data_IF_405447754833
#
_entry.id   IF_405447754833
#
_cell.length_a   1.000
_cell.length_b   1.000
_cell.length_c   1.000
_cell.angle_alpha   90.00
_cell.angle_beta   90.00
_cell.angle_gamma   90.00
#
_symmetry.space_group_name_H-M   'P 1'
#
loop_
_entity.id
_entity.type
_entity.pdbx_description
1 polymer ?
#
# COMPACT_ATOMS: atom_id res chain seq x y z
N UNK A 1 29.66 14.80 20.71
CA UNK A 1 28.64 15.22 20.09
C UNK A 1 28.69 15.75 19.19
N UNK A 2 29.45 16.13 18.41
CA UNK A 2 28.82 16.89 16.76
C UNK A 2 28.45 15.92 15.78
N UNK A 3 28.62 14.52 16.23
CA UNK A 3 28.07 13.65 15.08
C UNK A 3 26.26 13.23 14.87
N UNK A 4 25.81 13.75 16.01
CA UNK A 4 24.09 13.79 15.95
C UNK A 4 23.41 14.59 14.94
N UNK A 5 24.13 15.98 14.64
CA UNK A 5 23.84 16.95 14.09
C UNK A 5 23.92 16.33 12.73
N UNK A 6 24.68 15.70 11.93
CA UNK A 6 25.27 15.21 10.88
C UNK A 6 24.75 14.37 10.56
N UNK A 7 23.68 13.41 11.76
CA UNK A 7 23.15 11.84 11.41
C UNK A 7 22.02 12.32 11.14
N UNK A 8 21.06 13.35 11.65
CA UNK A 8 20.11 13.47 11.64
C UNK A 8 19.76 14.55 10.51
N UNK A 9 20.44 15.46 9.84
CA UNK A 9 20.42 15.81 8.28
C UNK A 9 20.63 14.67 7.07
N UNK A 10 21.13 13.63 7.57
CA UNK A 10 21.30 12.56 6.83
C UNK A 10 20.09 11.53 6.51
N UNK A 11 19.20 11.66 7.72
CA UNK A 11 17.89 10.61 7.41
C UNK A 11 16.71 11.02 6.02
N UNK A 12 17.02 11.73 5.35
CA UNK A 12 16.64 11.68 4.11
C UNK A 12 16.05 10.53 3.41
N UNK A 13 14.90 9.55 3.64
CA UNK A 13 14.48 9.02 2.32
C UNK A 13 14.86 9.72 1.12
N UNK A 14 14.94 8.96 -0.11
CA UNK A 14 15.91 9.35 -1.02
C UNK A 14 14.28 9.63 -1.94
N UNK A 15 13.38 10.79 -2.07
CA UNK A 15 12.17 11.28 -3.08
C UNK A 15 12.59 11.44 -4.54
N UNK A 16 12.20 10.61 -5.29
CA UNK A 16 12.56 10.62 -6.47
C UNK A 16 12.20 11.96 -7.18
N UNK A 17 13.61 12.21 -7.93
CA UNK A 17 12.85 13.54 -8.62
C UNK A 17 11.74 13.62 -9.36
N UNK A 18 11.26 12.46 -10.24
CA UNK A 18 10.26 12.86 -10.78
C UNK A 18 9.00 13.07 -10.06
N UNK A 19 8.83 12.50 -8.91
CA UNK A 19 8.04 12.44 -8.00
C UNK A 19 7.87 13.87 -7.29
N UNK A 20 9.04 14.57 -6.79
CA UNK A 20 8.86 16.45 -6.45
C UNK A 20 8.59 16.97 -7.83
N UNK A 21 8.74 16.71 -9.16
CA UNK A 21 8.13 17.94 -10.23
C UNK A 21 6.46 17.33 -10.29
N UNK A 22 6.17 16.09 -10.53
CA UNK A 22 4.81 15.81 -10.05
C UNK A 22 3.71 16.21 -9.24
N UNK A 23 4.70 16.79 -7.90
CA UNK A 23 4.10 17.39 -6.75
C UNK A 23 3.92 18.36 -7.05
N UNK A 24 4.87 19.61 -7.57
CA UNK A 24 5.14 20.81 -7.99
C UNK A 24 4.28 21.29 -9.14
N UNK A 25 4.19 20.30 -9.93
CA UNK A 25 3.25 20.89 -11.46
C UNK A 25 1.80 20.57 -10.98
N UNK A 26 1.61 19.53 -9.86
CA UNK A 26 -0.11 20.00 -8.98
C UNK A 26 -0.37 20.62 -8.69
N UNK A 27 0.90 20.99 -7.60
CA UNK A 27 0.40 22.51 -6.57
C UNK A 27 0.31 23.84 -7.74
N UNK A 28 1.06 23.63 -9.04
CA UNK A 28 0.93 25.08 -9.96
C UNK A 28 -0.18 25.15 -10.62
N UNK A 29 -0.76 24.17 -10.62
CA UNK A 29 -2.49 23.97 -11.80
C UNK A 29 -2.73 24.06 -10.70
N UNK A 30 -3.56 23.00 -9.40
CA UNK A 30 -4.65 22.82 -8.51
C UNK A 30 -4.70 24.42 -7.68
N UNK A 31 -3.91 24.99 -6.97
CA UNK A 31 -3.74 26.36 -6.53
C UNK A 31 -4.45 27.29 -7.66
N UNK A 32 -4.23 27.87 -8.60
CA UNK A 32 -4.60 28.75 -9.54
C UNK A 32 -6.06 28.18 -9.80
N UNK A 33 -6.56 27.16 -10.07
CA UNK A 33 -7.43 26.06 -10.64
C UNK A 33 -8.85 26.38 -9.24
N UNK A 34 -8.26 26.40 -8.12
CA UNK A 34 -8.96 26.85 -6.99
C UNK A 34 -9.03 28.08 -6.73
N UNK A 35 -8.61 28.77 -7.23
CA UNK A 35 -8.89 30.46 -6.78
C UNK A 35 -9.54 30.61 -7.68
N UNK A 36 -9.65 30.44 -9.07
CA UNK A 36 -10.15 30.61 -10.37
C UNK A 36 -12.22 30.29 -10.23
N UNK A 37 -12.15 28.84 -9.94
CA UNK A 37 -12.79 27.86 -9.42
C UNK A 37 -13.84 28.82 -8.26
N UNK A 38 -13.07 29.27 -7.51
CA UNK A 38 -13.52 29.94 -5.79
C UNK A 38 -14.15 31.59 -6.50
N UNK A 39 -13.21 32.05 -6.67
CA UNK A 39 -14.36 33.25 -8.06
C UNK A 39 -15.24 33.30 -8.29
N UNK A 40 -15.70 32.59 -9.57
CA UNK A 40 -16.34 31.94 -10.46
C UNK A 40 -17.74 31.81 -9.33
N UNK A 41 -17.65 30.43 -8.57
CA UNK A 41 -18.84 30.07 -7.93
C UNK A 41 -19.39 31.33 -7.09
N UNK A 42 -17.87 32.54 -6.19
CA UNK A 42 -18.85 33.27 -5.48
C UNK A 42 -19.18 34.82 -6.00
N UNK A 43 -18.64 35.04 -7.28
CA UNK A 43 -19.10 35.89 -8.33
C UNK A 43 -20.60 37.16 -7.87
N UNK A 44 -21.12 36.34 -7.29
CA UNK A 44 -22.19 37.08 -6.92
C UNK A 44 -22.37 38.36 -5.50
N UNK A 45 -20.79 38.08 -4.67
CA UNK A 45 -20.26 38.48 -3.62
C UNK A 45 -19.93 39.61 -3.49
N UNK A 46 -19.67 41.45 -3.43
CA UNK A 46 -19.12 42.40 -3.27
C UNK A 46 -17.98 42.82 -2.43
N UNK A 47 -17.95 41.30 -1.91
CA UNK A 47 -16.36 41.50 -0.70
C UNK A 47 -14.83 41.05 -2.00
N UNK A 48 -14.18 42.13 -1.67
CA UNK A 48 -12.73 42.60 -2.41
C UNK A 48 -12.02 41.79 -1.48
N UNK A 49 -12.24 40.53 -0.73
CA UNK A 49 -11.25 39.42 0.12
C UNK A 49 -11.00 38.57 -1.01
N UNK A 50 -9.65 38.45 -0.85
CA UNK A 50 -8.84 37.37 -1.49
C UNK A 50 -9.37 36.04 -1.01
N UNK A 51 -10.19 35.27 -2.16
CA UNK A 51 -10.92 33.99 -1.77
C UNK A 51 -9.81 32.50 -1.84
N UNK A 52 -8.60 32.99 -2.43
CA UNK A 52 -7.64 32.31 -1.53
C UNK A 52 -6.82 32.44 -0.42
N UNK A 53 -7.19 31.96 0.70
CA UNK A 53 -6.45 32.20 1.54
C UNK A 53 -5.21 31.05 1.78
N UNK A 54 -4.03 31.86 2.63
CA UNK A 54 -2.90 31.53 2.41
C UNK A 54 -2.74 30.03 3.10
N UNK A 55 -3.36 29.43 4.12
CA UNK A 55 -3.09 28.34 4.42
C UNK A 55 -3.09 27.41 3.40
N UNK A 56 -4.30 27.69 2.20
CA UNK A 56 -4.32 26.78 1.44
C UNK A 56 -3.35 26.26 0.73
N UNK A 57 -2.35 27.38 0.36
CA UNK A 57 -1.07 26.50 0.06
C UNK A 57 -0.05 25.45 1.05
N UNK A 58 -0.21 25.52 2.29
CA UNK A 58 0.16 24.54 3.19
C UNK A 58 -0.96 23.37 3.15
N UNK A 59 -1.88 23.49 2.53
CA UNK A 59 -3.19 22.54 2.13
C UNK A 59 -2.86 21.54 0.98
N UNK A 60 -2.09 22.08 0.04
CA UNK A 60 -1.67 22.03 -1.43
C UNK A 60 -0.47 21.46 -1.35
N UNK A 61 0.54 21.42 -0.39
CA UNK A 61 1.23 20.66 -0.15
C UNK A 61 1.29 19.27 0.15
N UNK A 62 0.48 19.33 1.37
CA UNK A 62 0.29 18.24 1.40
C UNK A 62 -0.60 17.15 1.01
N UNK A 63 -1.67 17.68 0.40
CA UNK A 63 -2.47 17.05 -1.00
C UNK A 63 -1.82 16.47 -1.89
N UNK A 64 -1.00 17.03 -2.57
CA UNK A 64 0.06 16.90 -4.02
C UNK A 64 1.52 16.47 -3.53
N UNK A 65 2.11 16.68 -2.57
CA UNK A 65 3.89 16.22 -2.30
C UNK A 65 3.24 15.01 -1.41
N UNK A 66 2.26 14.48 -0.45
CA UNK A 66 2.11 13.48 0.11
C UNK A 66 1.07 12.94 0.30
N UNK A 67 0.21 12.70 -0.56
CA UNK A 67 -0.69 11.74 -0.34
C UNK A 67 -1.88 10.94 -0.23
N UNK A 68 -0.84 9.98 0.32
CA UNK A 68 -0.91 9.14 1.47
C UNK A 68 -1.14 9.61 2.41
N UNK A 69 -0.69 10.78 2.97
CA UNK A 69 -0.90 10.99 4.86
C UNK A 69 -2.30 11.31 5.06
N UNK A 70 -2.74 10.65 6.39
CA UNK A 70 -3.66 10.51 6.96
C UNK A 70 -4.06 12.26 7.10
N UNK A 71 -3.29 13.01 7.33
CA UNK A 71 -3.56 14.17 7.45
C UNK A 71 -3.78 15.26 5.96
N UNK A 72 -3.19 14.56 4.80
CA UNK A 72 -3.78 14.84 3.57
C UNK A 72 -5.05 14.39 3.37
N UNK A 73 -5.77 13.30 3.78
CA UNK A 73 -6.90 13.47 3.02
C UNK A 73 -7.99 14.02 3.14
N UNK A 74 -9.30 14.25 2.24
CA UNK A 74 -10.57 14.83 1.95
C UNK A 74 -11.01 15.58 3.63
N UNK A 75 -10.83 14.65 4.56
CA UNK A 75 -11.88 14.71 5.74
C UNK A 75 -10.95 16.05 6.20
N UNK A 76 -9.67 15.71 6.50
CA UNK A 76 -8.49 15.94 7.16
C UNK A 76 -8.43 17.63 6.86
N UNK A 77 -8.42 17.99 4.96
CA UNK A 77 -8.50 18.57 4.46
C UNK A 77 -9.44 19.74 4.75
N UNK A 78 -11.20 19.68 4.45
CA UNK A 78 -11.98 20.35 4.43
C UNK A 78 -12.17 20.53 5.79
N UNK A 79 -12.40 19.89 6.39
CA UNK A 79 -13.16 19.14 8.13
C UNK A 79 -12.06 20.00 8.45
N UNK A 80 -10.57 19.51 9.37
CA UNK A 80 -9.73 20.53 9.97
C UNK A 80 -9.79 22.04 9.54
N UNK A 81 -9.80 22.26 8.21
CA UNK A 81 -9.71 24.08 7.90
C UNK A 81 -10.38 24.61 8.15
N UNK A 82 -12.12 23.82 8.11
CA UNK A 82 -13.33 24.54 8.70
C UNK A 82 -13.73 24.50 9.98
N UNK A 83 -13.16 23.25 11.07
CA UNK A 83 -13.14 23.23 12.73
C UNK A 83 -12.05 24.54 12.52
N UNK A 84 -11.03 24.61 12.34
CA UNK A 84 -10.11 25.57 12.83
C UNK A 84 -10.12 27.22 12.26
N UNK A 85 -11.06 27.66 11.25
CA UNK A 85 -11.61 28.82 10.91
C UNK A 85 -12.51 28.61 11.89
N UNK A 86 -13.82 28.04 11.92
CA UNK A 86 -14.72 27.56 13.38
C UNK A 86 -14.47 28.50 14.62
N UNK A 87 -13.22 27.85 15.35
CA UNK A 87 -12.14 28.21 16.51
C UNK A 87 -11.70 29.53 16.68
N UNK A 88 -10.88 29.85 14.77
CA UNK A 88 -10.56 31.35 14.90
C UNK A 88 -11.52 32.36 15.01
N UNK A 89 -13.20 32.31 14.67
CA UNK A 89 -13.72 33.05 14.75
C UNK A 89 -14.62 33.34 15.93
N UNK A 90 -14.79 31.92 16.50
CA UNK A 90 -15.47 32.02 18.15
C UNK A 90 -14.00 32.83 18.93
N UNK A 91 -12.42 32.46 18.38
CA UNK A 91 -11.99 33.06 19.49
C UNK A 91 -12.09 34.13 19.42
N UNK A 92 -12.11 35.01 18.44
CA UNK A 92 -11.66 36.12 17.88
C UNK A 92 -12.86 37.31 18.99
N UNK A 93 -14.17 36.41 18.27
CA UNK A 93 -15.44 37.21 18.75
C UNK A 93 -15.59 37.16 20.75
N UNK A 94 -14.77 36.00 21.02
CA UNK A 94 -15.01 35.86 22.67
C UNK A 94 -13.67 36.96 23.32
N UNK A 95 -12.48 36.75 22.84
CA UNK A 95 -11.20 37.32 23.38
C UNK A 95 -11.42 38.87 22.76
N UNK A 96 -12.35 39.66 22.10
CA UNK A 96 -11.97 40.40 21.75
C UNK A 96 -12.02 42.03 22.99
N UNK A 97 -11.29 42.80 23.37
CA UNK A 97 -10.37 43.33 21.77
C UNK A 97 -8.97 43.04 22.24
N UNK A 98 -8.71 41.35 22.37
CA UNK A 98 -7.35 40.97 22.98
C UNK A 98 -7.09 40.22 21.56
N UNK A 99 -6.27 40.40 20.70
CA UNK A 99 -5.66 39.82 19.17
C UNK A 99 -4.44 38.57 19.47
N UNK A 100 -4.20 39.04 20.19
CA UNK A 100 -3.21 37.92 20.46
C UNK A 100 -3.28 37.01 21.45
N UNK A 101 -4.23 36.66 22.71
CA UNK A 101 -4.88 36.04 23.35
C UNK A 101 -5.77 35.42 22.61
N UNK A 102 -6.78 35.97 21.59
CA UNK A 102 -7.42 35.10 20.70
C UNK A 102 -7.00 34.54 19.44
N UNK A 103 -5.63 34.83 18.97
CA UNK A 103 -5.04 33.77 18.20
C UNK A 103 -4.77 32.59 18.75
N UNK A 104 -3.82 33.10 19.91
CA UNK A 104 -3.63 31.76 20.92
C UNK A 104 -4.53 30.70 21.34
N UNK A 105 -5.24 31.39 21.59
CA UNK A 105 -6.52 30.80 22.28
C UNK A 105 -7.57 29.61 21.01
N UNK A 106 -7.41 30.20 19.57
CA UNK A 106 -8.05 29.81 18.40
C UNK A 106 -7.24 28.46 18.12
N UNK A 107 -5.84 28.72 18.09
CA UNK A 107 -4.65 27.68 17.83
C UNK A 107 -4.94 26.87 18.92
N UNK A 108 -5.17 26.82 20.34
CA UNK A 108 -5.22 25.31 21.18
C UNK A 108 -6.60 24.87 20.59
N UNK A 109 -7.84 25.63 20.60
CA UNK A 109 -8.93 25.05 20.15
C UNK A 109 -9.47 24.53 19.17
N UNK A 110 -8.42 25.18 18.14
CA UNK A 110 -8.23 23.67 16.55
C UNK A 110 -7.76 22.98 16.91
N UNK A 111 -6.49 22.73 17.47
CA UNK A 111 -5.85 21.43 17.66
C UNK A 111 -6.16 20.64 18.42
N UNK A 112 -7.26 21.18 19.66
CA UNK A 112 -8.22 19.89 20.46
C UNK A 112 -8.95 20.05 20.06
N UNK A 113 -9.40 20.35 19.17
CA UNK A 113 -11.08 20.31 18.37
C UNK A 113 -11.12 19.25 17.08
N UNK A 114 -9.96 19.48 16.03
CA UNK A 114 -9.42 18.94 15.28
C UNK A 114 -9.32 17.05 15.75
N UNK A 115 -8.25 17.45 16.88
CA UNK A 115 -7.89 15.71 17.45
C UNK A 115 -9.22 15.13 18.01
N UNK A 116 -9.85 15.74 18.40
CA UNK A 116 -11.33 14.96 19.12
C UNK A 116 -12.19 14.46 18.08
N UNK A 117 -12.17 15.18 16.75
CA UNK A 117 -12.91 14.87 15.19
C UNK A 117 -12.47 14.16 14.16
N UNK A 118 -11.12 13.75 14.76
CA UNK A 118 -10.85 13.20 14.02
C UNK A 118 -10.17 13.39 12.66
N UNK A 119 -10.02 14.69 12.83
CA UNK A 119 -9.62 15.54 11.42
C UNK A 119 -7.87 16.31 11.10
N UNK A 120 -7.42 15.96 12.15
CA UNK A 120 -6.41 16.64 12.40
C UNK A 120 -5.62 17.10 11.04
N UNK A 121 -5.50 18.54 10.64
CA UNK A 121 -4.84 19.10 9.44
C UNK A 121 -3.77 20.31 9.55
N UNK A 122 -2.45 20.00 10.10
CA UNK A 122 -1.64 20.73 10.51
C UNK A 122 -1.93 22.41 9.64
N UNK A 123 -2.18 22.48 8.23
CA UNK A 123 -2.48 24.00 7.74
C UNK A 123 -3.62 24.57 8.58
N UNK A 124 -4.11 23.76 9.17
CA UNK A 124 -5.62 24.21 9.83
C UNK A 124 -5.45 25.54 11.41
N UNK A 125 -4.10 25.18 11.74
CA UNK A 125 -3.80 26.02 12.56
C UNK A 125 -3.50 27.40 12.53
N UNK A 126 -2.49 27.60 11.06
CA UNK A 126 -2.58 29.01 10.38
C UNK A 126 -3.85 29.14 9.84
N UNK A 127 -4.94 28.50 9.46
CA UNK A 127 -6.65 29.07 9.25
C UNK A 127 -6.88 29.51 10.43
N UNK A 128 -7.15 28.89 11.76
CA UNK A 128 -7.34 29.59 13.12
C UNK A 128 -6.66 31.04 13.37
N UNK A 129 -5.49 31.11 13.52
CA UNK A 129 -4.80 31.91 13.78
C UNK A 129 -5.35 32.92 12.30
N UNK A 130 -5.52 32.91 11.81
CA UNK A 130 -5.70 34.07 9.82
C UNK A 130 -7.26 34.18 10.56
N UNK A 131 -8.16 33.58 10.79
CA UNK A 131 -9.43 33.88 11.43
C UNK A 131 -9.72 34.47 12.52
N UNK A 132 -8.77 34.75 13.42
CA UNK A 132 -8.92 35.28 14.53
C UNK A 132 -7.96 36.69 14.40
N UNK A 133 -7.25 37.07 13.73
CA UNK A 133 -6.55 38.30 13.24
C UNK A 133 -7.11 39.00 12.07
N UNK A 134 -7.55 38.35 10.91
CA UNK A 134 -7.68 38.96 9.89
C UNK A 134 -9.38 39.44 10.00
N UNK A 135 -10.11 38.89 10.91
CA UNK A 135 -11.88 39.08 11.03
C UNK A 135 -11.92 40.43 11.38
N UNK A 136 -12.14 41.18 10.38
CA UNK A 136 -12.72 42.67 10.85
C UNK A 136 -13.42 42.79 11.85
N UNK A 137 -14.54 44.34 11.96
CA UNK A 137 -15.46 43.90 12.73
C UNK A 137 -16.40 43.00 13.15
N UNK A 138 -15.47 42.12 13.91
CA UNK A 138 -16.18 40.87 14.94
C UNK A 138 -17.59 40.75 14.75
N UNK A 139 -18.64 39.97 13.84
CA UNK A 139 -19.94 39.95 14.11
C UNK A 139 -20.18 38.78 14.51
N UNK A 140 -21.70 38.03 14.14
CA UNK A 140 -22.32 36.89 13.70
C UNK A 140 -21.93 36.63 12.23
N UNK A 141 -21.72 37.48 11.74
CA UNK A 141 -21.42 37.32 9.88
C UNK A 141 -20.34 36.90 9.91
N UNK A 142 -19.37 36.90 10.59
CA UNK A 142 -18.03 36.30 10.61
C UNK A 142 -17.91 34.98 10.68
N UNK A 143 -19.12 34.26 10.62
CA UNK A 143 -18.78 32.64 11.00
C UNK A 143 -19.25 32.52 9.14
N UNK A 144 -19.45 33.37 8.45
CA UNK A 144 -19.55 32.69 6.79
C UNK A 144 -18.10 32.87 6.48
N UNK A 145 -17.36 33.40 6.76
CA UNK A 145 -15.62 33.02 6.65
C UNK A 145 -15.61 31.46 6.66
N UNK A 146 -16.15 30.59 7.42
CA UNK A 146 -16.01 28.75 7.57
C UNK A 146 -15.92 28.60 6.47
N UNK A 147 -17.34 29.05 5.91
CA UNK A 147 -17.94 28.35 4.72
C UNK A 147 -17.43 29.14 3.53
N UNK A 148 -17.03 30.40 3.39
CA UNK A 148 -16.30 30.55 2.18
C UNK A 148 -15.71 32.08 2.62
N UNK A 149 -14.64 32.02 2.38
CA UNK A 149 -13.43 30.95 1.76
C UNK A 149 -13.10 30.08 2.06
N UNK A 150 -12.89 29.49 3.13
CA UNK A 150 -11.99 28.39 3.74
C UNK A 150 -12.78 27.41 3.17
N UNK A 151 -13.97 26.74 3.49
CA UNK A 151 -14.34 25.54 3.30
C UNK A 151 -14.85 25.63 1.79
N UNK A 152 -14.87 26.47 1.08
CA UNK A 152 -15.00 26.68 -0.14
C UNK A 152 -13.88 25.99 -1.19
N UNK A 153 -12.66 27.02 -0.26
CA UNK A 153 -11.70 26.41 -1.36
C UNK A 153 -10.71 25.26 -0.88
N UNK A 154 -10.95 24.83 0.06
CA UNK A 154 -10.82 23.56 0.94
C UNK A 154 -11.36 22.15 -0.12
N UNK A 155 -12.54 22.35 -0.39
CA UNK A 155 -13.00 21.56 -0.89
C UNK A 155 -12.92 21.79 -2.47
N UNK A 156 -12.94 22.24 -3.06
CA UNK A 156 -11.89 22.45 -4.23
C UNK A 156 -10.56 22.39 -4.85
N UNK A 157 -9.85 22.44 -3.61
CA UNK A 157 -7.98 21.91 -3.70
C UNK A 157 -8.07 20.76 -3.71
N UNK A 158 -9.36 20.20 -2.87
CA UNK A 158 -9.42 18.69 -2.55
C UNK A 158 -9.96 18.08 -4.26
N UNK A 159 -11.14 18.59 -4.78
CA UNK A 159 -11.47 18.43 -6.10
C UNK A 159 -10.32 18.13 -7.28
N UNK A 160 -9.64 19.58 -7.07
CA UNK A 160 -8.17 19.57 -7.62
C UNK A 160 -7.04 18.59 -7.34
N UNK A 161 -6.80 18.32 -6.58
CA UNK A 161 -6.02 17.14 -5.81
C UNK A 161 -6.56 16.32 -6.85
N UNK A 162 -7.71 15.31 -6.60
CA UNK A 162 -8.54 14.38 -7.10
C UNK A 162 -8.27 14.22 -8.49
N UNK A 163 -8.35 15.41 -9.17
CA UNK A 163 -8.82 15.02 -10.50
C UNK A 163 -6.74 15.23 -11.01
N UNK A 164 -6.22 15.70 -10.48
CA UNK A 164 -4.76 15.57 -11.27
C UNK A 164 -4.07 14.57 -10.33
N UNK A 165 -4.01 13.53 -9.52
CA UNK A 165 -4.00 12.17 -9.31
C UNK A 165 -4.31 11.67 -10.43
N UNK A 166 -5.45 11.45 -11.07
CA UNK A 166 -6.45 10.51 -12.10
C UNK A 166 -5.32 10.36 -12.89
N UNK A 167 -5.28 12.40 -13.69
CA UNK A 167 -4.08 12.29 -14.99
C UNK A 167 -3.03 11.93 -14.67
N UNK A 168 -2.14 11.53 -13.54
CA UNK A 168 -0.87 11.21 -13.35
C UNK A 168 -0.86 10.23 -12.66
N UNK A 169 -1.80 9.24 -12.25
CA UNK A 169 -2.10 7.81 -12.66
C UNK A 169 -1.64 7.20 -10.60
N UNK A 170 -1.76 8.61 -10.01
CA UNK A 170 -1.89 8.19 -8.60
C UNK A 170 -2.92 8.31 -7.73
N UNK A 171 -3.10 7.49 -6.66
CA UNK A 171 -4.71 7.28 -5.81
C UNK A 171 -4.34 8.65 -4.87
N UNK A 172 -5.52 9.27 -5.00
CA UNK A 172 -5.96 10.44 -4.05
C UNK A 172 -7.29 10.08 -4.34
N UNK A 173 -8.53 10.19 -3.16
CA UNK A 173 -7.95 9.75 -1.80
C UNK A 173 -7.17 8.54 -1.63
N UNK A 174 -6.06 8.31 -0.48
CA UNK A 174 -4.92 7.51 -0.66
C UNK A 174 -5.86 5.98 -0.24
N UNK A 175 -6.00 4.90 -0.88
CA UNK A 175 -6.11 3.81 -0.52
C UNK A 175 -5.57 2.77 -0.68
N UNK A 176 -5.02 2.05 0.24
CA UNK A 176 -4.52 0.51 -0.65
C UNK A 176 -5.09 -0.48 -0.57
N UNK A 177 -4.72 -1.08 -2.06
CA UNK A 177 -5.84 -1.80 -2.79
C UNK A 177 -5.99 -3.12 -1.86
N UNK A 178 -7.35 -3.60 -1.68
CA UNK A 178 -7.05 -4.78 -0.74
C UNK A 178 -6.55 -6.00 -1.76
N UNK A 179 -6.08 -7.27 -1.02
CA UNK A 179 -5.30 -7.97 -1.82
C UNK A 179 -6.21 -9.01 -2.50
N UNK A 180 -5.79 -9.38 -3.38
CA UNK A 180 -6.80 -9.86 -5.33
C UNK A 180 -7.24 -11.45 -4.04
N UNK A 181 -8.56 -11.48 -3.78
CA UNK A 181 -9.30 -12.63 -3.88
C UNK A 181 -9.34 -13.28 -5.26
N UNK A 182 -8.53 -14.47 -5.38
CA UNK A 182 -8.69 -15.05 -7.06
C UNK A 182 -9.97 -15.69 -6.79
N UNK A 183 -10.59 -16.34 -5.96
CA UNK A 183 -11.33 -17.38 -5.34
C UNK A 183 -12.66 -16.36 -5.25
N UNK A 184 -13.00 -14.78 -4.57
CA UNK A 184 -14.26 -14.46 -4.85
C UNK A 184 -14.98 -15.06 -3.37
N UNK A 185 -14.00 -15.77 -2.23
CA UNK A 185 -14.46 -16.24 -1.38
C UNK A 185 -14.27 -14.94 -0.08
N UNK A 186 -15.19 -15.08 1.18
CA UNK A 186 -15.50 -14.26 2.16
C UNK A 186 -13.97 -14.12 3.32
N UNK A 187 -13.15 -15.29 3.04
CA UNK A 187 -12.16 -15.62 3.59
C UNK A 187 -10.85 -14.50 3.23
N UNK A 188 -10.37 -14.27 4.36
CA UNK A 188 -8.76 -13.33 3.98
C UNK A 188 -7.95 -14.15 3.76
N UNK A 189 -7.18 -13.95 2.67
CA UNK A 189 -6.35 -14.73 2.00
C UNK A 189 -5.44 -15.60 2.81
N UNK A 190 -4.44 -16.49 2.19
CA UNK A 190 -3.62 -17.52 3.61
C UNK A 190 -2.92 -16.20 4.56
N UNK A 191 -2.41 -15.83 3.23
CA UNK A 191 -1.16 -15.21 4.21
C UNK A 191 -1.27 -13.72 4.87
N UNK A 192 -2.56 -13.73 4.73
CA UNK A 192 -3.63 -12.89 6.32
C UNK A 192 -4.06 -13.33 7.33
N UNK A 193 -4.41 -14.73 7.10
CA UNK A 193 -4.27 -16.06 8.35
C UNK A 193 -3.36 -16.17 9.71
N UNK A 194 -1.95 -15.94 8.93
CA UNK A 194 -0.90 -16.68 9.86
C UNK A 194 -0.07 -14.79 9.96
N UNK A 195 0.71 -14.83 10.64
CA UNK A 195 1.60 -14.06 11.62
C UNK A 195 0.86 -12.81 12.36
N UNK A 196 1.56 -11.74 12.17
CA UNK A 196 0.52 -10.41 13.07
C UNK A 196 -0.44 -10.19 12.21
N UNK A 197 -1.57 -9.70 13.57
CA UNK A 197 -3.00 -9.04 13.32
C UNK A 197 -3.16 -7.61 13.40
N UNK A 198 -4.11 -6.67 12.87
CA UNK A 198 -4.14 -5.34 13.38
C UNK A 198 -3.97 -5.33 14.74
N UNK A 199 -4.84 -5.77 15.45
CA UNK A 199 -4.34 -5.82 17.19
C UNK A 199 -3.16 -5.71 17.34
N UNK A 200 -2.26 -6.47 16.88
CA UNK A 200 -1.04 -6.42 17.20
C UNK A 200 -0.76 -5.09 16.53
N UNK A 201 -0.81 -4.23 15.68
CA UNK A 201 -0.08 -3.17 15.39
C UNK A 201 -0.84 -2.16 16.17
N UNK A 202 -1.83 -2.38 16.41
CA UNK A 202 -2.75 -1.13 17.07
C UNK A 202 -2.24 -1.10 18.92
N UNK A 203 -1.82 -1.87 19.09
CA UNK A 203 -1.09 -2.12 20.66
C UNK A 203 0.37 -2.13 20.36
N UNK A 204 1.01 -2.36 19.37
CA UNK A 204 2.38 -1.85 19.14
C UNK A 204 2.02 0.23 18.95
N UNK A 205 1.53 0.17 18.57
CA UNK A 205 1.25 1.67 18.43
C UNK A 205 0.73 2.68 19.37
N UNK A 206 -0.09 2.24 20.51
CA UNK A 206 -0.53 2.29 21.73
C UNK A 206 0.82 2.70 22.51
N UNK A 207 1.94 1.60 22.46
CA UNK A 207 3.10 1.35 23.01
C UNK A 207 3.86 2.57 22.70
N UNK A 208 3.86 2.71 21.34
CA UNK A 208 4.98 3.86 21.03
C UNK A 208 4.38 5.28 21.32
N UNK A 209 3.03 5.61 21.80
CA UNK A 209 2.75 6.62 22.39
C UNK A 209 2.54 8.18 21.53
N UNK A 210 3.78 7.89 20.59
CA UNK A 210 3.67 9.49 19.59
C UNK A 210 2.62 9.09 18.58
N UNK A 211 1.97 10.15 17.74
CA UNK A 211 1.39 10.27 16.84
C UNK A 211 2.29 10.17 15.33
N UNK A 212 1.77 8.96 14.44
CA UNK A 212 2.71 8.66 12.99
C UNK A 212 2.12 9.04 12.36
N UNK A 213 2.46 9.74 11.76
CA UNK A 213 1.46 10.29 10.18
C UNK A 213 1.51 9.34 9.08
N UNK A 214 1.05 8.37 9.14
CA UNK A 214 0.81 7.06 8.64
C UNK A 214 -0.29 6.29 8.86
N UNK A 215 -0.67 6.02 7.48
CA UNK A 215 -2.09 5.43 7.55
C UNK A 215 -1.59 3.79 8.31
N UNK A 216 -2.76 3.24 8.86
CA UNK A 216 -2.53 1.71 9.74
C UNK A 216 -2.52 0.73 8.32
N UNK A 217 -3.42 0.85 7.07
CA UNK A 217 -3.40 -0.11 6.37
C UNK A 217 -1.75 -0.25 5.76
N UNK A 218 -0.90 0.75 5.25
CA UNK A 218 0.50 1.24 5.41
C UNK A 218 1.25 0.55 6.00
N UNK A 219 1.11 0.64 7.40
CA UNK A 219 1.85 0.32 8.45
C UNK A 219 2.12 -1.20 7.98
N UNK A 220 0.58 -2.12 7.74
CA UNK A 220 0.55 -3.43 7.81
C UNK A 220 1.08 -3.79 6.38
N UNK A 221 1.13 -2.96 5.46
CA UNK A 221 1.36 -3.84 3.87
C UNK A 221 3.02 -3.58 4.32
N UNK A 222 4.15 -2.02 5.08
CA UNK A 222 5.19 -2.62 5.19
C UNK A 222 6.00 -3.39 6.68
N UNK A 223 4.95 -3.47 7.24
CA UNK A 223 5.38 -4.58 8.27
C UNK A 223 5.59 -6.03 7.42
N UNK A 224 4.63 -6.69 6.93
CA UNK A 224 4.44 -7.47 5.95
C UNK A 224 5.53 -7.81 4.86
N UNK A 225 5.93 -6.26 4.27
CA UNK A 225 7.11 -6.69 3.82
C UNK A 225 8.37 -7.02 4.28
N UNK A 226 8.74 -6.46 5.35
CA UNK A 226 9.89 -6.66 6.44
C UNK A 226 9.79 -8.11 6.53
N UNK A 227 8.70 -8.58 7.19
CA UNK A 227 8.48 -9.90 7.25
C UNK A 227 9.02 -10.61 6.33
N UNK A 228 8.80 -10.55 4.99
CA UNK A 228 8.97 -11.20 3.99
C UNK A 228 10.40 -10.88 3.81
N UNK A 229 11.10 -9.77 3.73
CA UNK A 229 12.38 -9.34 3.43
C UNK A 229 13.18 -10.30 4.77
N UNK A 230 13.03 -10.30 5.64
CA UNK A 230 13.83 -10.65 6.89
C UNK A 230 13.75 -12.20 6.62
N UNK A 231 12.61 -13.28 6.78
CA UNK A 231 12.54 -14.10 6.07
C UNK A 231 13.36 -14.81 4.85
N UNK A 232 13.19 -13.92 3.73
CA UNK A 232 14.33 -14.29 2.38
C UNK A 232 15.41 -14.31 3.33
N UNK A 233 15.81 -13.50 3.97
CA UNK A 233 17.59 -13.07 4.29
C UNK A 233 17.89 -14.48 5.42
N UNK A 234 17.06 -14.67 5.98
CA UNK A 234 17.20 -16.06 7.12
C UNK A 234 17.02 -17.31 6.36
N UNK A 235 16.52 -17.63 5.50
CA UNK A 235 15.76 -19.16 4.65
C UNK A 235 16.71 -19.01 2.88
N UNK A 236 17.39 -17.73 2.60
CA UNK A 236 17.42 -17.56 2.13
C UNK A 236 19.00 -18.86 0.70
N UNK A 237 19.30 -20.28 2.01
CA UNK A 237 20.09 -21.19 1.12
C UNK A 237 19.30 -22.46 0.90
N UNK A 238 18.05 -22.19 0.53
CA UNK A 238 17.29 -23.00 -0.48
C UNK A 238 17.29 -22.92 -1.77
N UNK A 239 17.91 -23.39 -2.74
CA UNK A 239 17.48 -23.08 -4.10
C UNK A 239 16.97 -24.00 -4.68
N UNK A 240 15.98 -23.85 -6.12
CA UNK A 240 14.94 -24.13 -6.42
C UNK A 240 15.57 -25.66 -6.84
N UNK A 241 16.56 -25.52 -7.28
CA UNK A 241 17.73 -27.17 -7.31
C UNK A 241 17.35 -28.20 -7.08
N UNK A 242 17.43 -28.15 -5.43
CA UNK A 242 17.75 -28.47 -4.40
C UNK A 242 15.88 -29.12 -3.94
N UNK A 243 15.39 -28.86 -4.18
CA UNK A 243 14.20 -29.17 -3.94
C UNK A 243 12.81 -29.79 -5.00
N UNK A 244 13.36 -29.20 -6.42
CA UNK A 244 12.88 -29.55 -7.75
C UNK A 244 12.79 -31.08 -8.04
N UNK A 245 11.50 -31.32 -8.33
CA UNK A 245 11.16 -32.93 -8.56
C UNK A 245 11.64 -32.48 -10.43
N UNK A 246 12.80 -33.83 -10.76
CA UNK A 246 13.87 -33.39 -11.66
C UNK A 246 12.69 -34.48 -13.05
N UNK A 247 11.99 -35.45 -12.60
CA UNK A 247 11.62 -36.39 -13.38
C UNK A 247 10.50 -35.86 -13.47
N UNK A 248 10.83 -35.44 -14.78
CA UNK A 248 9.16 -34.06 -15.34
C UNK A 248 8.37 -34.82 -16.21
N UNK A 249 6.90 -35.71 -16.13
CA UNK A 249 6.28 -35.75 -16.83
C UNK A 249 5.50 -34.64 -17.85
N UNK A 250 5.60 -34.73 -19.08
CA UNK A 250 5.43 -33.27 -19.74
C UNK A 250 4.79 -34.25 -20.83
N UNK A 251 4.14 -33.19 -21.62
CA UNK A 251 3.16 -33.20 -22.87
C UNK A 251 3.81 -32.89 -23.99
N UNK A 252 4.32 -33.24 -25.00
CA UNK A 252 4.36 -32.70 -25.73
C UNK A 252 3.77 -31.39 -26.92
N UNK A 253 4.15 -30.24 -27.95
CA UNK A 253 3.15 -29.55 -27.96
C UNK A 253 1.83 -29.67 -29.33
N UNK A 254 2.83 -30.92 -30.50
CA UNK A 254 2.16 -30.95 -31.05
C UNK A 254 1.78 -32.26 -30.91
N UNK A 255 1.18 -33.36 -30.09
CA UNK A 255 0.60 -34.32 -29.56
C UNK A 255 -1.30 -33.91 -29.48
N UNK A 256 -2.02 -34.56 -30.12
CA UNK A 256 -3.24 -35.00 -29.35
C UNK A 256 -3.89 -34.71 -28.29
N UNK A 257 -4.57 -33.60 -28.37
CA UNK A 257 -5.50 -33.28 -26.83
C UNK A 257 -5.76 -34.92 -26.31
N UNK A 258 -6.44 -35.70 -26.98
CA UNK A 258 -6.75 -37.25 -26.78
C UNK A 258 -5.80 -37.84 -26.03
N UNK A 259 -4.55 -38.26 -26.59
CA UNK A 259 -3.42 -38.62 -26.44
C UNK A 259 -2.76 -38.18 -25.12
N UNK A 260 -3.06 -36.66 -25.45
CA UNK A 260 -1.88 -36.04 -24.06
C UNK A 260 -3.48 -36.49 -22.62
N UNK A 261 -4.79 -36.08 -23.23
CA UNK A 261 -5.26 -36.63 -21.51
C UNK A 261 -5.48 -38.02 -21.03
N UNK A 262 -5.19 -39.20 -21.95
CA UNK A 262 -4.91 -40.56 -21.92
C UNK A 262 -3.93 -40.66 -20.94
N UNK A 263 -2.88 -40.13 -21.67
CA UNK A 263 -1.58 -39.72 -20.75
C UNK A 263 -1.75 -39.31 -19.19
N UNK A 264 -1.77 -38.13 -19.44
CA UNK A 264 -2.43 -37.21 -17.85
C UNK A 264 -3.56 -38.30 -16.94
N UNK A 265 -3.85 -38.88 -17.83
CA UNK A 265 -5.17 -39.98 -16.53
C UNK A 265 -4.21 -41.25 -16.00
N UNK A 266 -3.44 -41.86 -16.74
CA UNK A 266 -2.54 -42.78 -16.75
C UNK A 266 -1.63 -42.54 -15.67
N UNK A 267 -1.31 -41.66 -15.51
CA UNK A 267 -0.01 -41.12 -14.59
C UNK A 267 -0.63 -40.00 -13.23
N UNK A 268 -1.79 -40.28 -12.87
CA UNK A 268 -3.08 -39.23 -12.38
C UNK A 268 -2.42 -37.98 -12.34
N UNK A 269 -2.10 -37.12 -13.22
CA UNK A 269 -2.05 -35.56 -13.91
C UNK A 269 -2.88 -34.97 -13.57
N UNK A 270 -2.70 -33.78 -13.16
CA UNK A 270 -4.17 -32.80 -12.72
C UNK A 270 -3.74 -31.42 -13.86
N UNK A 271 -2.18 -31.37 -13.83
CA UNK A 271 -1.95 -30.02 -15.36
C UNK A 271 -0.55 -30.83 -15.46
N UNK A 272 0.23 -30.33 -16.52
CA UNK A 272 1.57 -30.88 -17.28
C UNK A 272 2.44 -29.69 -18.07
N UNK A 273 3.71 -29.47 -17.47
CA UNK A 273 4.51 -28.70 -18.70
C UNK A 273 4.14 -29.46 -20.47
N UNK A 274 3.47 -28.45 -21.15
CA UNK A 274 3.88 -28.70 -22.29
C UNK A 274 4.82 -28.15 -23.36
N UNK A 275 5.56 -28.63 -23.77
CA UNK A 275 7.32 -28.48 -24.14
C UNK A 275 7.61 -28.84 -25.28
N UNK A 276 8.57 -28.11 -26.42
CA UNK A 276 8.37 -28.03 -27.98
C UNK A 276 9.79 -29.23 -27.83
N UNK A 277 10.05 -29.99 -29.33
CA UNK A 277 10.83 -30.65 -29.65
C UNK A 277 12.45 -30.44 -29.06
N UNK A 278 12.58 -29.16 -28.84
CA UNK A 278 13.90 -29.06 -27.73
C UNK A 278 13.87 -28.89 -26.26
N UNK A 279 12.96 -29.53 -25.68
CA UNK A 279 12.16 -29.49 -24.63
C UNK A 279 12.46 -28.24 -24.00
N UNK A 280 11.69 -27.57 -24.57
CA UNK A 280 11.67 -26.11 -24.21
C UNK A 280 10.01 -25.67 -23.97
N UNK A 281 9.98 -25.09 -22.37
CA UNK A 281 8.45 -24.81 -21.87
C UNK A 281 7.89 -24.07 -22.92
N UNK A 282 6.79 -24.55 -23.20
CA UNK A 282 6.01 -23.55 -24.47
C UNK A 282 5.08 -22.97 -23.17
N UNK A 283 4.25 -23.98 -22.55
CA UNK A 283 3.46 -23.90 -21.34
C UNK A 283 2.98 -24.83 -20.74
N UNK A 284 1.80 -24.83 -20.23
CA UNK A 284 0.93 -26.10 -19.33
C UNK A 284 -0.65 -25.95 -19.70
N UNK A 285 -0.46 -27.83 -19.61
CA UNK A 285 -2.31 -27.59 -20.22
C UNK A 285 -2.50 -28.52 -18.74
N UNK A 286 -3.97 -28.35 -18.23
CA UNK A 286 -4.46 -28.65 -17.52
C UNK A 286 -5.57 -30.40 -17.96
N UNK A 287 -5.64 -31.00 -17.50
CA UNK A 287 -7.13 -32.07 -17.31
C UNK A 287 -8.08 -31.46 -17.33
N UNK A 288 -8.54 -30.47 -17.02
CA UNK A 288 -9.69 -29.95 -16.86
C UNK A 288 -10.16 -29.49 -18.66
N UNK A 289 -8.99 -28.89 -19.06
CA UNK A 289 -9.26 -28.32 -20.30
C UNK A 289 -9.16 -29.29 -21.34
N UNK A 290 -8.30 -30.31 -21.39
CA UNK A 290 -8.37 -31.72 -22.29
C UNK A 290 -9.38 -32.02 -22.42
N UNK A 291 -10.84 -32.30 -21.21
CA UNK A 291 -11.84 -32.62 -21.08
C UNK A 291 -13.14 -32.16 -21.65
N UNK A 292 -13.12 -31.24 -22.53
CA UNK A 292 -14.14 -30.33 -22.64
C UNK A 292 -14.33 -30.17 -24.38
N UNK A 293 -13.17 -31.53 -24.99
CA UNK A 293 -13.92 -31.71 -26.00
C UNK A 293 -13.24 -31.28 -26.99
N UNK A 294 -12.35 -29.95 -26.86
CA UNK A 294 -11.42 -29.63 -28.22
C UNK A 294 -10.99 -30.76 -28.98
N UNK A 295 -11.03 -31.35 -30.23
CA UNK A 295 -10.66 -32.03 -31.29
C UNK A 295 -9.11 -31.45 -31.86
N UNK A 296 -8.27 -31.34 -31.45
CA UNK A 296 -6.90 -30.89 -32.44
C UNK A 296 -5.64 -30.65 -31.19
N UNK A 297 -4.74 -30.56 -31.70
CA UNK A 297 -2.91 -30.45 -30.95
C UNK A 297 -3.09 -29.79 -29.57
N UNK A 298 -2.30 -30.43 -28.25
CA UNK A 298 -2.16 -29.70 -27.20
C UNK A 298 -2.10 -27.65 -27.62
N UNK A 299 -1.37 -27.33 -28.67
CA UNK A 299 -1.10 -26.44 -28.82
C UNK A 299 -2.26 -25.35 -28.57
N UNK A 300 -3.82 -25.93 -29.26
CA UNK A 300 -4.80 -25.19 -29.27
C UNK A 300 -5.61 -25.09 -27.51
N UNK A 301 -5.02 -25.52 -26.40
CA UNK A 301 -5.93 -25.61 -25.29
C UNK A 301 -4.14 -25.44 -24.53
N UNK A 302 -3.15 -24.79 -24.49
CA UNK A 302 -2.56 -24.82 -23.47
C UNK A 302 -2.56 -23.50 -22.91
N UNK A 303 -2.30 -23.31 -22.08
CA UNK A 303 -1.77 -22.16 -21.33
C UNK A 303 -0.60 -21.33 -21.28
N UNK A 304 0.01 -20.42 -21.93
CA UNK A 304 0.97 -20.00 -22.23
C UNK A 304 1.77 -19.23 -20.79
N UNK A 305 0.72 -18.92 -19.76
CA UNK A 305 1.45 -17.86 -18.73
C UNK A 305 1.58 -18.95 -17.78
N UNK A 306 2.84 -19.32 -17.60
CA UNK A 306 3.43 -20.16 -16.80
C UNK A 306 4.52 -19.55 -16.19
N UNK A 307 4.90 -20.05 -14.77
CA UNK A 307 5.57 -19.14 -13.70
C UNK A 307 7.24 -20.40 -13.91
N UNK A 308 8.03 -19.46 -14.72
CA UNK A 308 9.16 -20.12 -15.00
C UNK A 308 10.61 -19.72 -14.24
N UNK A 309 11.70 -20.40 -12.93
CA UNK A 309 12.25 -20.13 -12.20
C UNK A 309 14.07 -20.55 -13.02
N UNK A 310 14.67 -19.96 -12.39
CA UNK A 310 15.71 -20.79 -12.88
C UNK A 310 16.50 -21.88 -11.50
N UNK A 311 17.23 -22.53 -11.62
CA UNK A 311 17.56 -23.80 -10.94
C UNK A 311 18.72 -22.65 -9.56
N UNK A 312 18.99 -21.99 -9.86
CA UNK A 312 19.76 -20.82 -8.65
C UNK A 312 18.51 -19.91 -7.79
N UNK A 313 17.49 -19.84 -8.20
CA UNK A 313 16.73 -19.19 -7.31
C UNK A 313 16.51 -19.49 -6.20
N UNK A 314 16.36 -18.81 -5.27
CA UNK A 314 15.82 -19.03 -3.85
C UNK A 314 14.28 -19.27 -3.52
N UNK A 315 14.05 -20.59 -2.60
CA UNK A 315 12.41 -20.84 -3.09
C UNK A 315 11.56 -19.93 -2.09
N UNK A 316 12.00 -19.20 -1.63
CA UNK A 316 11.13 -17.86 -0.93
C UNK A 316 10.67 -16.82 -1.83
N UNK A 317 11.52 -17.16 -2.98
CA UNK A 317 10.81 -16.26 -4.30
C UNK A 317 9.44 -16.79 -4.75
N UNK A 318 9.05 -18.23 -4.41
CA UNK A 318 8.37 -18.94 -4.51
C UNK A 318 6.68 -18.90 -4.18
N UNK A 319 7.37 -18.68 -2.65
CA UNK A 319 6.56 -18.42 -1.16
C UNK A 319 4.86 -17.76 -2.05
N UNK A 320 5.16 -16.02 -2.28
CA UNK A 320 4.00 -15.52 -2.82
C UNK A 320 3.18 -15.65 -3.88
N UNK A 321 4.03 -16.82 -4.74
CA UNK A 321 3.37 -16.63 -6.29
C UNK A 321 2.38 -18.15 -5.46
N UNK A 322 2.73 -19.40 -5.13
CA UNK A 322 2.27 -20.68 -4.92
C UNK A 322 1.63 -20.50 -3.50
N UNK A 323 1.51 -19.76 -2.99
CA UNK A 323 0.78 -19.70 -1.82
C UNK A 323 -0.48 -18.73 -1.95
N UNK A 324 -0.64 -17.92 -3.33
CA UNK A 324 -1.35 -16.76 -3.69
C UNK A 324 -2.88 -17.72 -4.15
N UNK A 325 -2.40 -18.65 -4.77
CA UNK A 325 -3.49 -19.60 -5.37
C UNK A 325 -3.69 -19.16 -6.62
N UNK A 326 -2.73 -18.09 -7.40
CA UNK A 326 -2.82 -17.70 -8.94
C UNK A 326 -1.88 -18.76 -10.17
N UNK A 327 -1.33 -19.58 -8.85
CA UNK A 327 -0.03 -20.81 -9.53
C UNK A 327 0.14 -21.81 -8.36
N UNK A 328 0.21 -23.12 -8.83
CA UNK A 328 0.04 -24.80 -7.96
C UNK A 328 1.25 -24.59 -8.56
N UNK A 329 2.18 -24.65 -9.03
CA UNK A 329 3.50 -24.78 -9.78
C UNK A 329 4.34 -24.00 -10.59
N UNK A 330 5.38 -23.98 -10.48
CA UNK A 330 6.85 -23.13 -11.20
C UNK A 330 7.64 -24.37 -11.40
N UNK A 331 7.69 -23.89 -13.33
CA UNK A 331 8.63 -24.80 -13.80
C UNK A 331 10.25 -24.28 -13.83
N UNK A 332 11.38 -25.07 -13.48
CA UNK A 332 12.70 -24.56 -12.92
C UNK A 332 13.49 -24.90 -14.48
N UNK A 333 14.22 -24.03 -15.65
CA UNK A 333 14.18 -24.04 -16.56
C UNK A 333 16.02 -23.17 -16.66
N UNK A 334 16.36 -23.73 -17.65
CA UNK A 334 17.87 -23.31 -18.14
C UNK A 334 18.01 -21.98 -18.80
N UNK A 335 18.82 -21.56 -19.07
CA UNK A 335 18.75 -19.88 -19.62
C UNK A 335 17.83 -20.65 -21.42
N UNK A 336 18.20 -21.53 -22.00
CA UNK A 336 17.32 -21.56 -23.22
C UNK A 336 16.18 -21.86 -23.22
N UNK A 337 15.55 -21.95 -21.88
CA UNK A 337 14.46 -22.18 -21.31
C UNK A 337 13.73 -23.69 -21.87
N UNK A 338 14.93 -24.32 -21.44
CA UNK A 338 14.83 -26.07 -21.29
C UNK A 338 13.91 -26.24 -20.38
N UNK A 339 13.41 -27.00 -19.74
CA UNK A 339 12.66 -27.70 -18.98
C UNK A 339 13.71 -29.10 -17.70
N UNK A 340 14.35 -28.28 -17.01
CA UNK A 340 15.22 -28.67 -15.34
C UNK A 340 14.40 -29.75 -14.81
N UNK A 341 13.08 -29.19 -14.32
CA UNK A 341 12.53 -29.98 -12.88
C UNK A 341 11.19 -28.80 -13.13
N UNK A 342 10.38 -29.81 -11.86
CA UNK A 342 9.03 -28.75 -11.50
C UNK A 342 9.46 -28.51 -10.19
N UNK A 343 8.17 -27.92 -9.66
CA UNK A 343 7.95 -27.63 -7.77
C UNK A 343 6.65 -26.56 -7.92
N UNK A 344 6.04 -27.56 -7.37
CA UNK A 344 4.90 -27.37 -6.90
C UNK A 344 4.67 -27.16 -5.19
N UNK A 345 3.19 -26.68 -5.07
CA UNK A 345 2.76 -26.24 -3.20
C UNK A 345 3.45 -27.89 -2.64
N UNK A 346 3.36 -28.97 -2.85
CA UNK A 346 3.40 -29.87 -1.75
C UNK A 346 5.33 -30.32 -1.81
N UNK A 347 5.71 -29.46 -2.97
CA UNK A 347 6.93 -29.57 -2.64
C UNK A 347 7.85 -28.26 -1.56
N UNK A 348 7.18 -27.51 -1.62
CA UNK A 348 7.44 -26.44 -0.09
C UNK A 348 6.81 -26.61 0.73
N UNK A 349 5.54 -27.36 1.08
CA UNK A 349 5.18 -27.66 2.40
C UNK A 349 5.84 -29.06 2.69
N UNK A 350 6.92 -29.86 2.03
CA UNK A 350 7.68 -31.17 2.31
C UNK A 350 9.16 -29.98 2.99
N UNK A 351 9.45 -28.91 2.29
CA UNK A 351 10.28 -28.40 3.21
C UNK A 351 10.30 -27.47 4.13
N UNK A 352 8.92 -26.76 4.70
CA UNK A 352 8.15 -26.43 5.53
C UNK A 352 8.35 -27.13 6.79
N UNK A 353 7.59 -28.18 6.19
CA UNK A 353 8.25 -29.29 7.37
C UNK A 353 8.98 -30.08 8.11
N UNK A 354 9.83 -30.15 7.33
CA UNK A 354 11.22 -30.19 7.54
C UNK A 354 11.82 -29.06 8.14
N UNK A 355 11.94 -27.72 7.76
CA UNK A 355 12.38 -27.19 8.50
C UNK A 355 11.62 -26.99 9.63
N UNK A 356 10.78 -27.01 10.16
CA UNK A 356 9.87 -26.91 11.74
C UNK A 356 10.50 -28.13 12.44
N UNK A 357 10.77 -29.57 11.71
CA UNK A 357 11.15 -30.35 12.38
C UNK A 357 12.96 -30.43 13.23
N UNK A 358 13.68 -29.87 12.36
CA UNK A 358 14.54 -29.21 12.83
C UNK A 358 15.42 -28.25 13.70
N UNK A 359 14.34 -27.18 13.09
CA UNK A 359 13.96 -26.38 14.83
C UNK A 359 13.64 -27.03 15.99
N UNK A 360 12.80 -27.68 15.77
CA UNK A 360 12.05 -28.16 17.13
C UNK A 360 12.76 -29.33 17.70
N UNK A 361 13.63 -29.96 16.99
CA UNK A 361 15.07 -31.01 17.44
C UNK A 361 16.09 -30.00 17.93
N UNK A 362 16.65 -28.89 16.81
CA UNK A 362 17.46 -28.39 17.43
C UNK A 362 17.15 -26.95 19.50
N UNK A 363 16.43 -27.01 19.09
CA UNK A 363 15.47 -26.13 20.80
C UNK A 363 15.59 -27.71 21.22
N UNK A 364 14.86 -28.85 21.47
CA UNK A 364 14.68 -29.49 22.36
C UNK A 364 16.33 -30.26 23.08
N UNK A 365 17.08 -30.36 21.95
CA UNK A 365 18.67 -30.38 22.46
C UNK A 365 19.77 -29.57 23.00
N UNK A 366 19.02 -27.83 22.70
CA UNK A 366 19.68 -26.51 23.70
C UNK A 366 19.03 -26.56 24.64
N UNK A 367 17.65 -26.97 24.79
CA UNK A 367 16.90 -27.06 26.53
C UNK A 367 17.75 -28.43 27.42
N UNK A 368 18.11 -29.92 26.32
CA UNK A 368 18.75 -30.77 27.09
C UNK A 368 20.25 -30.32 27.55
N UNK A 369 20.72 -29.87 26.61
CA UNK A 369 22.25 -29.13 27.18
C UNK A 369 22.38 -27.82 28.09
N UNK A 370 21.18 -27.29 28.54
CA UNK A 370 21.57 -26.45 29.40
C UNK A 370 21.49 -25.01 28.80
N UNK A 371 21.63 -25.04 27.84
CA UNK A 371 22.32 -23.95 26.73
C UNK A 371 20.78 -22.63 26.51
N UNK A 372 19.95 -22.82 27.09
CA UNK A 372 18.80 -22.40 26.83
C UNK A 372 17.45 -22.51 28.51
N UNK A 373 17.56 -21.59 29.19
CA UNK A 373 16.44 -21.84 30.52
C UNK A 373 14.97 -21.41 30.04
N UNK A 374 14.47 -22.51 30.36
CA UNK A 374 12.71 -22.63 29.34
C UNK A 374 11.82 -21.30 30.76
N UNK A 375 12.43 -20.44 31.98
CA UNK A 375 11.78 -19.83 32.16
C UNK A 375 12.14 -18.56 32.02
N UNK A 376 12.62 -17.89 30.82
CA UNK A 376 13.24 -16.54 30.87
C UNK A 376 11.96 -16.44 29.48
#
# INVERSE_FOLDING_TARGET
MPNTLVQALRGRQPIRPQDLLRSGLGALIGIPATGLLAHLVASGQPSALPLLVPPIGASAVLAFAVPASPLAQPRAVIGGNMVSALAGVTCALAFHPHPALAAAAAVACAIIAMGLLGCLHPPGGAVALGAALVAGPVGPASYGYVFVPVGLCSLLLVLSAMAYARVVGRSYPHRVPPPANVHDTRDAPPQRRVGFTQADIDNALAHYGDLLDVDREDLDALFREVELQAHRRIHAHILCSDIMSRDVLSVDLHQSAESALAYMRAHDLRSAPVIDSERRVVGMVRRAELQTGREGPVEAVLDPFVHKVRPGTAIEALLPILSSGVAHEAMVVDENRVLLGIITQTDLLGVLYRAHIVEAVALQRAEESGAIDPAI
#
